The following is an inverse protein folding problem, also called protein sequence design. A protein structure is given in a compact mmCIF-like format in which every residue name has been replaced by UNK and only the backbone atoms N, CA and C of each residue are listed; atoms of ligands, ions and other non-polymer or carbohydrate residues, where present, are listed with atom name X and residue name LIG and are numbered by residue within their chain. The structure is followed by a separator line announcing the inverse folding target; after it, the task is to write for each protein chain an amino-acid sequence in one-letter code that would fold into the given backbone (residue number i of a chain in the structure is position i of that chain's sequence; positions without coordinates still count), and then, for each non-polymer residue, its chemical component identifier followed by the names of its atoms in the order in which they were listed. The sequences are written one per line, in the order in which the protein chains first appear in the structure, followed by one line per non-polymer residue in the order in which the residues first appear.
data_IF_958627378824
#
_entry.id   IF_958627378824
#
_cell.length_a   1.000
_cell.length_b   1.000
_cell.length_c   1.000
_cell.angle_alpha   90.00
_cell.angle_beta   90.00
_cell.angle_gamma   90.00
#
_symmetry.space_group_name_H-M   'P 1'
#
loop_
_entity.id
_entity.type
_entity.pdbx_description
1 polymer ?
#
# COMPACT_ATOMS: atom_id res chain seq x y z
N UNK A 1 2.03 1.50 -18.84
CA UNK A 1 0.80 0.78 -18.01
C UNK A 1 2.21 0.30 -17.54
N UNK A 2 2.39 -0.91 -17.69
CA UNK A 2 3.44 -1.67 -16.99
C UNK A 2 4.23 -1.01 -15.86
N UNK A 3 5.35 0.01 -16.20
CA UNK A 3 5.99 0.92 -15.71
C UNK A 3 4.73 1.74 -14.31
N UNK A 4 3.90 2.19 -14.45
CA UNK A 4 3.21 2.29 -14.04
C UNK A 4 2.25 1.30 -12.39
N UNK A 5 1.65 0.37 -12.95
CA UNK A 5 1.42 -0.55 -12.55
C UNK A 5 2.15 -0.89 -10.98
N UNK A 6 3.80 -1.31 -11.66
CA UNK A 6 4.67 -1.80 -11.02
C UNK A 6 5.03 -0.62 -9.55
N UNK A 7 5.05 0.33 -10.28
CA UNK A 7 5.08 1.55 -9.31
C UNK A 7 3.53 1.96 -8.09
N UNK A 8 2.76 1.70 -8.72
CA UNK A 8 1.57 1.65 -7.72
C UNK A 8 1.66 0.34 -6.76
N UNK A 9 2.19 -0.94 -7.27
CA UNK A 9 2.35 -2.45 -6.29
C UNK A 9 3.33 -2.29 -5.70
N UNK A 10 4.61 -1.74 -5.80
CA UNK A 10 5.65 -1.20 -4.49
C UNK A 10 5.37 -0.26 -3.66
N UNK A 11 4.52 1.00 -4.17
CA UNK A 11 3.60 1.77 -2.71
C UNK A 11 2.51 0.76 -1.80
N UNK A 12 1.67 0.17 -2.97
CA UNK A 12 0.99 -0.43 -1.79
C UNK A 12 1.53 -2.17 -0.81
N UNK A 13 2.46 -2.37 -1.60
CA UNK A 13 3.11 -3.22 -0.64
C UNK A 13 3.84 -2.76 0.32
N UNK A 14 4.81 -1.57 0.72
CA UNK A 14 5.12 -0.51 1.33
C UNK A 14 3.88 0.07 2.81
N UNK A 15 2.99 0.10 1.70
CA UNK A 15 2.37 0.69 3.12
C UNK A 15 1.28 -0.08 4.04
N UNK A 16 1.48 -1.08 2.70
CA UNK A 16 0.35 -2.95 3.75
C UNK A 16 1.25 -3.30 5.04
N UNK A 17 2.73 -2.62 4.80
CA UNK A 17 3.62 -2.86 5.54
C UNK A 17 3.79 -2.69 6.45
N UNK A 18 3.58 -1.33 6.63
CA UNK A 18 3.32 -0.54 7.62
C UNK A 18 2.20 -0.88 8.48
N UNK A 19 1.06 -1.05 7.58
CA UNK A 19 -0.38 -0.92 8.33
C UNK A 19 -0.15 -2.41 9.23
N UNK A 20 0.60 -3.42 8.84
CA UNK A 20 0.44 -5.03 9.42
C UNK A 20 1.41 -4.49 10.59
N UNK A 21 2.77 -4.11 10.28
CA UNK A 21 3.08 -3.80 11.84
C UNK A 21 2.50 -3.14 12.60
N UNK A 22 2.06 -1.77 12.16
CA UNK A 22 0.84 -1.17 13.30
C UNK A 22 -0.28 -2.49 13.68
N UNK A 23 -0.74 -2.92 13.14
CA UNK A 23 -1.52 -4.03 13.57
C UNK A 23 -1.11 -4.98 14.31
N UNK A 24 0.02 -5.11 14.69
CA UNK A 24 0.47 -6.25 15.31
C UNK A 24 0.94 -5.35 16.57
N UNK A 25 1.38 -4.15 16.65
CA UNK A 25 1.54 -3.70 17.77
C UNK A 25 0.64 -3.24 18.77
N UNK A 26 -0.68 -2.60 17.97
CA UNK A 26 -1.98 -2.73 18.69
C UNK A 26 -2.37 -3.70 19.40
N UNK A 27 -2.55 -4.90 18.80
CA UNK A 27 -2.25 -6.19 19.42
C UNK A 27 -1.95 -6.25 21.09
N UNK A 28 -0.63 -6.31 21.21
CA UNK A 28 -0.09 -5.77 22.15
C UNK A 28 0.75 -5.24 22.75
N UNK A 29 -0.48 -3.72 22.39
CA UNK A 29 0.02 -2.41 22.75
C UNK A 29 0.83 -2.33 24.03
N UNK A 30 0.44 -2.96 25.04
CA UNK A 30 1.15 -2.41 26.91
C UNK A 30 2.53 -3.04 26.74
N UNK A 31 2.57 -4.21 26.30
CA UNK A 31 4.17 -4.42 25.65
C UNK A 31 4.64 -3.38 24.95
N UNK A 32 4.25 -2.98 23.90
CA UNK A 32 5.08 -1.97 23.32
C UNK A 32 5.24 -0.65 23.84
N UNK A 33 4.75 -0.29 25.21
CA UNK A 33 4.21 1.15 25.73
C UNK A 33 5.56 0.72 26.80
N UNK A 34 5.42 -0.72 27.27
CA UNK A 34 6.65 -0.91 28.41
C UNK A 34 8.30 -0.94 27.52
N UNK A 35 8.28 -1.34 26.47
CA UNK A 35 9.59 -0.71 26.26
C UNK A 35 9.72 -0.20 25.74
N UNK A 36 8.81 1.28 24.81
CA UNK A 36 9.22 2.40 24.85
C UNK A 36 9.81 3.03 26.22
N UNK A 37 8.80 2.98 27.44
CA UNK A 37 9.14 3.51 28.48
C UNK A 37 10.32 3.29 29.24
N UNK A 38 10.77 1.62 29.12
CA UNK A 38 11.76 1.34 29.61
C UNK A 38 13.02 1.70 28.84
N UNK A 39 13.28 2.47 27.91
CA UNK A 39 14.39 2.51 26.78
C UNK A 39 14.46 4.11 27.11
N UNK A 40 16.20 4.46 27.14
CA UNK A 40 17.07 5.89 27.21
C UNK A 40 16.81 6.41 26.24
N UNK A 41 16.31 5.55 25.17
CA UNK A 41 16.47 6.53 23.93
C UNK A 41 15.64 5.99 22.72
N UNK A 42 14.82 6.96 22.41
CA UNK A 42 14.69 6.36 20.75
C UNK A 42 15.00 5.45 19.96
N UNK A 43 17.00 5.33 19.47
CA UNK A 43 17.19 3.76 18.92
C UNK A 43 17.49 2.81 19.77
N UNK A 44 17.33 2.82 21.08
CA UNK A 44 17.49 1.77 22.05
C UNK A 44 16.18 0.73 22.01
N UNK A 45 14.71 1.88 21.68
CA UNK A 45 13.52 1.64 21.69
C UNK A 45 13.30 0.97 20.12
N UNK A 46 13.69 1.33 19.23
CA UNK A 46 13.45 0.74 18.15
C UNK A 46 14.35 -0.56 17.84
N UNK A 47 15.88 -0.57 18.31
CA UNK A 47 16.08 -1.89 18.38
C UNK A 47 15.44 -3.10 19.07
N UNK A 48 14.58 -2.66 20.22
CA UNK A 48 14.11 -4.10 20.94
C UNK A 48 12.62 -4.01 20.23
N UNK A 49 12.01 -3.11 20.11
CA UNK A 49 10.80 -3.44 19.10
C UNK A 49 10.93 -4.21 17.98
N UNK A 50 12.03 -4.24 16.87
CA UNK A 50 12.58 -4.77 16.38
C UNK A 50 12.42 -6.13 16.77
N UNK A 51 13.92 -6.50 17.46
CA UNK A 51 13.91 -7.79 18.73
C UNK A 51 13.00 -8.62 18.99
N UNK A 52 11.83 -8.03 19.44
CA UNK A 52 10.27 -8.85 20.60
C UNK A 52 9.65 -9.05 19.57
N UNK A 53 9.41 -7.68 18.53
CA UNK A 53 8.26 -8.25 17.73
C UNK A 53 8.56 -8.76 15.78
N UNK A 54 9.74 -9.17 15.85
CA UNK A 54 10.22 -9.46 14.57
C UNK A 54 9.94 -8.37 13.50
N UNK A 55 9.75 -7.01 14.06
CA UNK A 55 9.81 -5.78 13.08
C UNK A 55 10.94 -5.57 12.14
N UNK A 56 10.84 -4.87 10.95
CA UNK A 56 11.91 -4.61 10.52
C UNK A 56 12.54 -2.83 10.85
N UNK A 57 12.83 -1.99 10.74
CA UNK A 57 13.65 -0.55 10.97
C UNK A 57 12.84 0.09 10.39
N UNK A 58 11.61 0.09 9.54
CA UNK A 58 10.71 1.09 8.93
C UNK A 58 9.42 0.78 10.14
N UNK A 59 9.04 -0.48 9.86
CA UNK A 59 8.05 -0.73 10.98
C UNK A 59 8.29 -0.33 11.93
N UNK A 60 9.50 -0.39 13.30
CA UNK A 60 9.35 0.15 14.41
C UNK A 60 9.55 1.55 14.28
N UNK A 61 10.38 2.10 13.58
CA UNK A 61 9.99 3.85 13.35
C UNK A 61 8.93 4.48 13.24
N UNK A 62 7.99 3.47 12.41
CA UNK A 62 6.51 4.19 11.78
C UNK A 62 5.59 3.88 13.80
N UNK A 63 6.35 2.67 14.44
CA UNK A 63 5.46 2.53 15.54
C UNK A 63 5.59 3.56 16.77
N UNK A 64 6.98 3.99 16.78
CA UNK A 64 7.48 4.82 17.33
C UNK A 64 7.02 6.40 17.22
N UNK A 65 6.68 6.65 16.29
CA UNK A 65 6.14 7.90 15.26
C UNK A 65 4.20 7.96 15.63
N UNK A 66 3.92 6.60 15.87
CA UNK A 66 2.13 6.62 16.05
C UNK A 66 1.91 7.39 17.06
N UNK A 67 0.68 8.16 16.91
CA UNK A 67 -0.19 9.49 17.73
C UNK A 67 -1.17 8.49 18.73
N UNK A 68 -1.11 8.88 20.09
CA UNK A 68 -1.88 7.74 20.77
C UNK A 68 -3.45 7.97 20.26
N UNK A 69 -3.65 8.79 20.08
CA UNK A 69 -5.74 8.68 19.50
C UNK A 69 -5.71 7.22 18.23
N UNK A 70 -4.64 6.88 17.55
CA UNK A 70 -4.72 5.57 16.67
C UNK A 70 -5.03 4.17 17.56
N UNK A 71 -5.32 4.41 18.94
CA UNK A 71 -4.46 3.11 19.80
C UNK A 71 -6.65 3.06 20.07
N UNK A 72 -7.52 4.27 19.52
CA UNK A 72 -8.88 3.81 19.78
C UNK A 72 -9.55 2.60 18.38
N UNK A 73 -10.73 1.66 19.19
CA UNK A 73 -10.97 0.71 18.65
C UNK A 73 -11.47 1.50 17.30
N UNK A 74 -11.87 2.54 17.34
CA UNK A 74 -12.30 2.93 15.79
C UNK A 74 -11.18 2.92 14.75
N UNK A 75 -9.70 3.87 15.61
CA UNK A 75 -9.06 3.53 14.30
C UNK A 75 -8.31 2.02 13.93
N UNK A 76 -8.65 1.31 14.85
CA UNK A 76 -7.92 -0.13 14.49
C UNK A 76 -8.86 -0.36 13.39
N UNK A 77 -10.30 -0.65 13.69
CA UNK A 77 -10.91 -0.99 12.59
C UNK A 77 -10.61 -0.47 11.18
N UNK A 78 -10.77 1.11 10.97
CA UNK A 78 -10.31 1.65 10.02
C UNK A 78 -8.82 1.15 9.12
N UNK A 79 -7.70 0.61 10.32
CA UNK A 79 -6.44 -0.11 9.81
C UNK A 79 -6.82 -1.51 9.40
N UNK A 80 -7.54 -2.09 9.91
CA UNK A 80 -7.67 -3.41 9.65
C UNK A 80 -8.85 -3.06 8.37
N UNK A 81 -9.81 -2.22 7.98
CA UNK A 81 -10.05 -1.89 6.71
C UNK A 81 -8.95 -1.62 5.26
N UNK A 82 -8.16 -0.76 5.87
CA UNK A 82 -6.93 -0.30 4.89
C UNK A 82 -6.15 -1.41 4.48
N UNK A 83 -5.89 -2.70 5.68
CA UNK A 83 -5.16 -3.72 5.20
C UNK A 83 -5.67 -4.73 3.79
N UNK A 84 -6.92 -4.76 4.59
CA UNK A 84 -8.04 -5.64 3.45
C UNK A 84 -7.87 -4.79 2.21
N UNK A 85 -8.60 -3.76 2.16
CA UNK A 85 -8.44 -3.15 0.61
C UNK A 85 -6.91 -2.80 0.12
N UNK A 86 -5.82 -2.71 0.66
CA UNK A 86 -4.24 -3.03 0.27
C UNK A 86 -4.14 -4.29 -0.34
N UNK A 87 -4.91 -5.63 0.25
CA UNK A 87 -4.49 -6.68 -0.06
C UNK A 87 -5.26 -6.95 -1.26
N UNK A 88 -6.36 -6.81 -1.19
CA UNK A 88 -7.33 -7.00 -2.99
C UNK A 88 -6.69 -6.18 -3.59
N UNK A 89 -6.29 -4.70 -3.58
CA UNK A 89 -5.51 -4.35 -4.04
C UNK A 89 -3.88 -4.20 -5.02
N UNK A 90 -3.24 -4.99 -3.85
CA UNK A 90 -2.16 -5.18 -4.64
C UNK A 90 -2.14 -7.13 -5.16
N UNK A 91 -3.38 -7.82 -5.01
CA UNK A 91 -3.46 -8.74 -5.83
C UNK A 91 -3.86 -8.81 -7.07
N UNK A 92 -4.90 -7.87 -7.14
CA UNK A 92 -5.42 -7.36 -8.46
C UNK A 92 -4.08 -6.92 -9.75
N UNK A 93 -2.94 -5.48 -8.99
CA UNK A 93 -1.81 -5.15 -9.68
C UNK A 93 -0.84 -6.44 -9.83
N UNK A 94 -0.94 -7.57 -9.07
CA UNK A 94 0.27 -8.78 -8.86
C UNK A 94 -0.24 -9.40 -10.52
N UNK A 95 -1.72 -9.70 -10.70
CA UNK A 95 -2.14 -10.54 -11.53
C UNK A 95 -2.15 -9.08 -12.86
N UNK A 96 -2.29 -8.04 -13.01
CA UNK A 96 -2.15 -7.51 -14.10
C UNK A 96 -0.72 -6.95 -14.78
N UNK A 97 0.94 -7.49 -13.47
CA UNK A 97 1.76 -7.51 -13.93
C UNK A 97 2.85 -8.59 -14.28
N UNK A 98 2.10 -10.08 -13.68
CA UNK A 98 2.41 -11.08 -14.30
C UNK A 98 1.71 -11.99 -15.24
N UNK A 99 0.61 -10.89 -15.61
CA UNK A 99 0.11 -11.24 -16.96
C UNK A 99 -0.14 -10.35 -17.92
N UNK A 100 0.90 -11.10 -19.18
CA UNK A 100 0.60 -9.99 -20.34
C UNK A 100 -0.53 -9.94 -21.05
N UNK A 101 -1.96 -10.74 -21.12
CA UNK A 101 -3.04 -10.67 -21.76
C UNK A 101 -3.54 -9.41 -20.70
N UNK A 102 -3.71 -9.56 -19.77
CA UNK A 102 -4.36 -8.55 -18.65
C UNK A 102 -3.83 -7.22 -18.52
N UNK A 103 -2.87 -7.25 -18.73
CA UNK A 103 -1.92 -6.25 -18.99
C UNK A 103 -2.51 -5.55 -20.44
N UNK A 104 -2.34 -5.94 -21.83
CA UNK A 104 -2.72 -5.80 -22.79
C UNK A 104 -4.71 -5.40 -22.65
N UNK A 105 -5.38 -5.94 -21.72
CA UNK A 105 -6.76 -6.12 -21.31
C UNK A 105 -6.20 -4.61 -20.73
N UNK A 106 -5.91 -4.14 -19.88
CA UNK A 106 -5.99 -3.17 -19.02
C UNK A 106 -5.44 -1.46 -20.31
N UNK A 107 -4.81 -2.07 -21.20
CA UNK A 107 -4.17 -1.31 -21.83
C UNK A 107 -5.24 -0.56 -23.32
N UNK A 108 -6.03 -1.40 -23.38
CA UNK A 108 -6.86 -1.60 -24.67
C UNK A 108 -7.96 -0.58 -24.25
N UNK A 109 -8.57 -1.01 -23.08
CA UNK A 109 -9.43 -0.60 -22.35
C UNK A 109 -9.07 0.74 -21.69
N UNK A 110 -8.05 1.55 -21.33
CA UNK A 110 -7.72 2.76 -21.41
C UNK A 110 -7.57 3.71 -22.86
N UNK A 111 -7.06 3.12 -24.04
CA UNK A 111 -7.35 3.29 -25.53
C UNK A 111 -8.58 3.69 -25.71
N UNK A 112 -9.41 2.62 -26.09
CA UNK A 112 -10.89 2.98 -25.96
C UNK A 112 -11.40 4.20 -24.84
N UNK A 113 -11.27 4.72 -23.76
CA UNK A 113 -11.63 5.34 -22.48
C UNK A 113 -11.17 6.77 -23.41
N UNK A 114 -9.62 6.82 -23.88
CA UNK A 114 -9.57 7.93 -24.56
C UNK A 114 -9.94 8.41 -25.56
N UNK A 115 -9.63 6.99 -26.85
CA UNK A 115 -10.67 7.38 -27.93
C UNK A 115 -12.20 8.15 -27.64
N UNK A 116 -13.19 7.57 -26.71
CA UNK A 116 -14.12 7.91 -26.38
C UNK A 116 -14.36 9.39 -26.07
N UNK A 117 -13.57 9.89 -25.12
CA UNK A 117 -13.27 11.10 -24.32
C UNK A 117 -12.74 12.74 -25.69
N UNK A 118 -12.19 12.17 -26.45
CA UNK A 118 -10.73 13.21 -27.00
C UNK A 118 -11.06 12.49 -29.09
N UNK A 119 -12.18 11.71 -29.29
CA UNK A 119 -12.70 11.22 -30.55
C UNK A 119 -12.91 12.31 -31.39
N UNK A 120 -12.84 12.90 -32.57
CA UNK A 120 -13.33 13.92 -32.99
C UNK A 120 -13.26 12.84 -34.43
N UNK A 121 -14.38 13.12 -35.70
CA UNK A 121 -14.54 12.98 -36.86
C UNK A 121 -13.36 13.24 -37.92
N UNK A 122 -13.10 12.12 -38.75
CA UNK A 122 -12.33 12.49 -39.19
C UNK A 122 -12.43 13.30 -40.73
N UNK A 123 -11.34 14.61 -40.68
CA UNK A 123 -11.36 16.02 -41.23
C UNK A 123 -11.01 15.27 -43.00
N UNK A 124 -10.05 14.95 -43.29
CA UNK A 124 -9.52 14.42 -44.73
C UNK A 124 -10.65 12.73 -45.05
N UNK A 125 -11.24 13.60 -46.59
CA UNK A 125 -11.54 12.17 -47.09
C UNK A 125 -10.83 11.45 -47.90
N UNK A 126 -11.26 9.90 -48.10
CA UNK A 126 -10.71 9.18 -48.65
C UNK A 126 -11.77 8.80 -50.06
N UNK A 127 -10.91 9.27 -51.26
CA UNK A 127 -11.43 8.82 -52.06
C UNK A 127 -10.41 7.21 -52.75
N UNK A 128 -11.51 6.18 -52.89
CA UNK A 128 -10.90 5.47 -53.12
C UNK A 128 -10.19 4.94 -54.37
N UNK A 129 -9.10 3.80 -55.00
CA UNK A 129 -9.07 3.74 -56.21
C UNK A 129 -9.95 2.47 -56.65
#
# INVERSE_FOLDING_TARGET
TLRRTKFQLNKAQDRLHLVEGLLLAIVDIDDVIAIIRSSEDAAAARTRLMGTFDLDEVQANYILDMQLRRLTKFSTIELESERDELRERIEGLTLIVNDKAELRRVVSGELVEVSSKYGTPRRTVLLGA
#
